data_IF_361032402652
#
_entry.id   IF_361032402652
#
_cell.length_a   1.000
_cell.length_b   1.000
_cell.length_c   1.000
_cell.angle_alpha   90.00
_cell.angle_beta   90.00
_cell.angle_gamma   90.00
#
_symmetry.space_group_name_H-M   'P 1'
#
loop_
_entity.id
_entity.type
_entity.pdbx_description
1 polymer ?
#
# COMPACT_ATOMS: atom_id res chain seq x y z
N UNK A 1 24.10 18.01 47.16
CA UNK A 1 23.13 18.73 46.10
C UNK A 1 23.49 17.62 45.08
N UNK A 2 24.20 17.86 44.69
CA UNK A 2 24.03 18.07 42.67
C UNK A 2 24.29 16.59 42.80
N UNK A 3 24.51 15.23 43.46
CA UNK A 3 24.24 13.72 42.93
C UNK A 3 23.17 12.99 42.45
N UNK A 4 22.05 14.02 43.59
CA UNK A 4 20.45 13.13 42.63
C UNK A 4 20.35 14.29 41.31
N UNK A 5 20.70 15.54 42.16
CA UNK A 5 20.22 16.29 40.11
C UNK A 5 21.00 16.06 38.84
N UNK A 6 22.07 15.25 39.01
CA UNK A 6 22.34 14.39 38.20
C UNK A 6 21.89 13.16 37.79
N UNK A 7 21.64 12.32 38.95
CA UNK A 7 20.39 11.47 38.63
C UNK A 7 19.23 11.57 37.78
N UNK A 8 18.69 12.18 38.23
CA UNK A 8 17.50 12.98 37.58
C UNK A 8 17.44 13.39 36.12
N UNK A 9 18.59 14.28 36.29
CA UNK A 9 18.51 14.40 34.42
C UNK A 9 19.02 13.20 33.68
N UNK A 10 19.98 12.68 33.68
CA UNK A 10 20.36 11.19 33.24
C UNK A 10 19.03 10.21 32.94
N UNK A 11 18.40 10.12 34.10
CA UNK A 11 16.88 9.22 34.00
C UNK A 11 16.21 10.20 32.93
N UNK A 12 15.69 11.26 32.95
CA UNK A 12 15.33 11.67 31.89
C UNK A 12 15.61 11.95 30.72
N UNK A 13 16.88 11.71 30.07
CA UNK A 13 17.73 11.90 29.02
C UNK A 13 17.16 10.59 28.97
N UNK A 14 17.87 9.95 29.32
CA UNK A 14 17.69 8.30 29.22
C UNK A 14 16.05 8.07 28.66
N UNK A 15 14.90 8.21 29.38
CA UNK A 15 13.54 8.22 28.82
C UNK A 15 13.14 8.84 27.88
N UNK A 16 13.43 9.99 27.28
CA UNK A 16 13.42 10.64 26.15
C UNK A 16 13.96 10.25 25.23
N UNK A 17 15.26 9.79 24.93
CA UNK A 17 16.08 8.90 24.27
C UNK A 17 15.04 7.40 23.99
N UNK A 18 14.73 7.08 24.77
CA UNK A 18 13.89 5.66 24.75
C UNK A 18 12.83 6.18 23.82
N UNK A 19 11.51 7.01 24.32
CA UNK A 19 10.42 7.38 23.54
C UNK A 19 11.06 7.67 22.13
N UNK A 20 11.75 8.31 21.69
CA UNK A 20 12.37 8.82 20.71
C UNK A 20 13.06 7.77 19.50
N UNK A 21 13.60 6.77 20.01
CA UNK A 21 13.97 5.54 19.54
C UNK A 21 12.80 4.50 19.05
N UNK A 22 11.73 4.20 20.06
CA UNK A 22 10.19 3.70 19.89
C UNK A 22 9.57 4.45 18.52
N UNK A 23 10.24 5.73 18.52
CA UNK A 23 9.22 6.71 17.34
C UNK A 23 9.51 6.24 16.43
N UNK A 24 10.81 5.95 16.06
CA UNK A 24 11.50 5.77 14.61
C UNK A 24 11.00 4.80 14.04
N UNK A 25 10.98 3.51 15.41
CA UNK A 25 10.40 2.19 14.57
C UNK A 25 9.13 2.24 14.18
N UNK A 26 8.29 3.66 14.34
CA UNK A 26 6.60 3.32 14.21
C UNK A 26 6.22 3.92 12.58
N UNK A 27 7.27 4.54 12.34
CA UNK A 27 7.09 4.75 10.64
C UNK A 27 8.10 4.09 9.61
N UNK A 28 6.88 2.74 9.22
CA UNK A 28 6.87 1.83 8.30
C UNK A 28 6.05 1.78 7.38
N UNK A 29 5.87 2.73 6.50
CA UNK A 29 4.74 2.46 5.67
C UNK A 29 5.41 2.51 4.32
N UNK A 30 5.93 1.41 4.33
CA UNK A 30 6.44 1.17 2.95
C UNK A 30 5.55 0.24 1.77
N UNK A 31 5.82 0.87 0.82
CA UNK A 31 4.85 0.73 -0.22
C UNK A 31 5.45 -1.13 -0.49
N UNK A 32 5.21 -2.10 -0.74
CA UNK A 32 5.52 -3.19 -1.22
C UNK A 32 5.26 -3.56 -2.48
N UNK A 33 6.04 -4.50 -3.35
CA UNK A 33 5.53 -4.85 -4.78
C UNK A 33 5.08 -6.16 -4.45
N UNK A 34 3.80 -6.55 -5.61
CA UNK A 34 3.74 -7.84 -5.71
C UNK A 34 4.27 -8.73 -5.59
N UNK A 35 5.11 -8.49 -6.78
CA UNK A 35 6.59 -10.05 -5.92
C UNK A 35 6.90 -10.24 -4.66
N UNK A 36 7.13 -8.92 -3.77
CA UNK A 36 7.59 -9.19 -2.76
C UNK A 36 6.28 -9.93 -1.69
N UNK A 37 5.48 -9.88 -2.08
CA UNK A 37 3.77 -10.59 -1.73
C UNK A 37 4.18 -12.01 -1.96
N UNK A 38 3.93 -12.46 -2.73
CA UNK A 38 4.97 -13.58 -3.55
C UNK A 38 5.87 -14.44 -2.78
N UNK A 39 6.95 -13.58 -2.49
CA UNK A 39 7.77 -14.24 -1.64
C UNK A 39 7.46 -13.83 -0.09
N UNK A 40 6.84 -13.44 0.78
CA UNK A 40 6.12 -13.06 2.18
C UNK A 40 4.97 -14.14 2.10
N UNK A 41 4.24 -14.85 1.51
CA UNK A 41 3.55 -15.63 1.64
C UNK A 41 4.22 -17.07 2.40
N UNK A 42 5.74 -17.04 2.52
CA UNK A 42 5.95 -18.51 2.97
C UNK A 42 6.58 -18.09 4.37
N UNK A 43 6.03 -16.73 5.10
CA UNK A 43 6.64 -16.28 6.33
C UNK A 43 5.65 -15.96 7.53
N UNK A 44 4.70 -15.57 7.21
CA UNK A 44 3.66 -14.89 7.88
C UNK A 44 2.58 -14.71 7.36
N UNK A 45 1.66 -15.42 7.79
CA UNK A 45 0.22 -15.92 7.38
C UNK A 45 -0.76 -14.87 7.25
N UNK A 46 -0.40 -13.52 7.38
CA UNK A 46 -1.58 -12.73 7.55
C UNK A 46 -0.82 -11.34 7.06
N UNK A 47 -0.39 -10.56 6.46
CA UNK A 47 -0.01 -8.99 6.61
C UNK A 47 -1.51 -7.75 6.67
N UNK A 48 -1.64 -7.64 8.37
CA UNK A 48 -2.63 -6.48 8.09
C UNK A 48 -1.96 -4.87 7.75
N UNK A 49 -2.66 -4.08 6.97
CA UNK A 49 -2.61 -2.69 6.84
C UNK A 49 -1.50 -2.39 5.39
N UNK A 50 -1.15 -3.02 4.55
CA UNK A 50 -0.04 -3.20 3.58
C UNK A 50 -0.25 -2.02 2.33
N UNK A 51 0.91 -0.94 1.27
CA UNK A 51 0.45 -0.36 0.48
C UNK A 51 1.10 -1.07 -0.29
N UNK A 52 0.49 -1.84 -1.60
CA UNK A 52 1.21 -2.49 -2.35
C UNK A 52 0.37 -1.68 -3.85
N UNK A 53 1.54 -1.59 -4.62
CA UNK A 53 1.97 -0.72 -6.14
C UNK A 53 1.70 -1.76 -7.09
N UNK A 54 0.89 -1.82 -8.08
CA UNK A 54 0.85 -2.68 -9.08
C UNK A 54 0.22 -2.17 -10.30
N UNK A 55 0.88 -2.80 -11.45
CA UNK A 55 -0.19 -2.73 -12.98
C UNK A 55 -1.44 -3.90 -13.22
N UNK A 56 -2.60 -3.12 -13.06
CA UNK A 56 -3.46 -4.20 -13.72
C UNK A 56 -3.79 -4.28 -14.87
N UNK A 57 -3.81 -6.32 -14.59
CA UNK A 57 -3.34 -6.73 -15.83
C UNK A 57 -5.01 -7.18 -16.82
N UNK A 58 -4.39 -7.37 -18.04
CA UNK A 58 -5.53 -7.78 -19.01
C UNK A 58 -6.82 -8.51 -18.43
N UNK A 59 -6.09 -9.86 -17.53
CA UNK A 59 -6.96 -10.76 -17.42
C UNK A 59 -8.48 -10.39 -16.57
N UNK A 60 -9.66 -11.21 -17.06
CA UNK A 60 -10.80 -11.17 -16.68
C UNK A 60 -11.02 -9.47 -15.16
N UNK A 61 -11.43 -8.56 -15.75
CA UNK A 61 -12.15 -8.25 -14.60
C UNK A 61 -13.51 -8.04 -14.11
N UNK A 62 -13.69 -8.86 -12.87
CA UNK A 62 -15.53 -9.41 -12.95
C UNK A 62 -15.55 -7.73 -12.05
N UNK A 63 -16.92 -7.93 -12.41
CA UNK A 63 -17.36 -6.83 -11.29
C UNK A 63 -18.89 -7.21 -11.28
N UNK A 64 -19.35 -7.22 -9.91
CA UNK A 64 -20.30 -7.60 -9.16
C UNK A 64 -21.02 -6.75 -8.22
N UNK A 65 -22.42 -6.00 -8.78
CA UNK A 65 -23.19 -5.58 -8.13
C UNK A 65 -24.29 -5.97 -7.27
N UNK A 66 -24.64 -6.85 -7.35
CA UNK A 66 -25.60 -7.67 -6.29
C UNK A 66 -24.82 -8.96 -6.00
N UNK A 67 -25.33 -9.43 -4.87
CA UNK A 67 -25.69 -8.93 -3.48
C UNK A 67 -24.77 -7.58 -2.86
N UNK A 68 -23.38 -7.37 -3.59
CA UNK A 68 -22.26 -6.73 -3.22
C UNK A 68 -21.74 -5.66 -3.93
N UNK A 69 -21.46 -4.54 -3.86
CA UNK A 69 -20.37 -4.27 -5.14
C UNK A 69 -18.96 -4.76 -4.47
N UNK A 70 -18.38 -6.04 -5.45
CA UNK A 70 -17.05 -6.48 -5.52
C UNK A 70 -16.59 -6.56 -6.79
N UNK A 71 -15.18 -5.92 -7.02
CA UNK A 71 -14.36 -5.55 -8.12
C UNK A 71 -13.15 -6.88 -8.14
N UNK A 72 -13.00 -7.48 -8.58
CA UNK A 72 -12.21 -8.65 -8.57
C UNK A 72 -11.31 -8.39 -10.18
N UNK A 73 -9.99 -8.24 -9.93
CA UNK A 73 -8.43 -7.94 -10.77
C UNK A 73 -8.15 -8.90 -10.29
N UNK A 74 -6.47 -8.68 -11.35
CA UNK A 74 -4.94 -9.22 -10.95
C UNK A 74 -3.78 -8.01 -10.90
N UNK A 75 -3.17 -7.99 -10.57
CA UNK A 75 -2.55 -6.96 -10.41
C UNK A 75 -0.26 -7.70 -10.77
N UNK A 76 0.53 -7.21 -11.54
CA UNK A 76 1.23 -7.54 -11.87
C UNK A 76 2.31 -6.16 -11.08
N UNK A 77 3.67 -6.99 -10.89
CA UNK A 77 5.04 -5.60 -10.92
C UNK A 77 5.38 -4.82 -12.38
N UNK A 78 5.28 -3.52 -12.04
CA UNK A 78 5.16 -2.16 -12.81
C UNK A 78 6.52 -2.70 -13.95
N UNK A 79 6.34 -3.04 -15.58
CA UNK A 79 7.58 -3.26 -15.98
C UNK A 79 8.23 -4.34 -16.77
N UNK A 80 7.25 -5.86 -15.49
CA UNK A 80 7.84 -7.01 -15.76
C UNK A 80 6.66 -7.76 -16.18
N UNK A 81 6.40 -8.74 -16.69
CA UNK A 81 6.08 -10.35 -16.71
C UNK A 81 6.01 -11.15 -15.07
N UNK A 82 5.69 -9.89 -14.14
CA UNK A 82 6.37 -11.32 -13.06
C UNK A 82 4.49 -11.60 -12.44
N UNK A 83 4.60 -12.11 -11.32
CA UNK A 83 3.69 -13.07 -11.14
C UNK A 83 2.24 -12.42 -10.87
N UNK A 84 1.28 -12.29 -11.15
CA UNK A 84 0.05 -11.69 -10.87
C UNK A 84 -0.61 -12.22 -8.87
N UNK A 85 -0.72 -11.22 -8.69
CA UNK A 85 -1.68 -11.36 -7.71
C UNK A 85 -3.24 -10.72 -7.73
N UNK A 86 -4.06 -11.82 -7.05
CA UNK A 86 -5.32 -11.43 -7.29
C UNK A 86 -5.40 -10.74 -6.27
N UNK A 87 -6.73 -9.41 -6.30
CA UNK A 87 -6.99 -8.28 -5.43
C UNK A 87 -8.39 -8.61 -5.56
N UNK A 88 -9.70 -8.38 -4.50
CA UNK A 88 -10.89 -8.14 -4.44
C UNK A 88 -10.88 -6.89 -3.79
N UNK A 89 -11.89 -5.92 -3.96
CA UNK A 89 -11.93 -4.56 -3.38
C UNK A 89 -13.22 -4.27 -3.56
N UNK A 90 -14.06 -4.90 -2.50
CA UNK A 90 -15.53 -4.70 -1.55
C UNK A 90 -15.41 -2.85 -2.07
N UNK A 91 -16.36 -2.22 -3.33
CA UNK A 91 -16.55 -0.57 -3.41
C UNK A 91 -17.03 -0.75 -4.87
N UNK A 92 -17.05 0.59 -4.73
CA UNK A 92 -17.57 1.53 -6.58
C UNK A 92 -16.17 1.19 -7.50
N UNK A 93 -16.46 0.58 -8.34
CA UNK A 93 -15.13 0.86 -9.11
C UNK A 93 -14.98 2.40 -9.52
N UNK A 94 -13.69 2.89 -9.25
CA UNK A 94 -13.15 4.05 -9.45
C UNK A 94 -13.37 4.70 -11.27
N UNK A 95 -13.88 5.58 -11.47
CA UNK A 95 -14.30 5.81 -13.22
C UNK A 95 -12.79 5.60 -13.79
N UNK A 96 -11.77 5.67 -13.28
CA UNK A 96 -10.41 5.62 -13.81
C UNK A 96 -9.70 5.01 -13.51
N UNK A 97 -10.46 3.68 -13.55
CA UNK A 97 -9.82 2.08 -13.08
C UNK A 97 -10.32 1.50 -14.69
N UNK A 98 -8.74 1.00 -15.26
CA UNK A 98 -8.76 0.10 -16.34
C UNK A 98 -7.48 -0.85 -16.29
N UNK A 99 -7.34 -1.78 -17.65
CA UNK A 99 -6.53 -2.22 -18.04
C UNK A 99 -5.29 -1.75 -18.51
N UNK A 100 -4.06 -2.02 -17.91
CA UNK A 100 -2.24 -1.36 -18.34
C UNK A 100 -2.25 -0.31 -17.24
N UNK A 101 -3.14 0.34 -16.36
CA UNK A 101 -2.96 1.56 -15.60
C UNK A 101 -2.50 0.74 -13.91
N UNK A 102 -1.26 1.91 -14.23
CA UNK A 102 -0.53 1.50 -12.69
C UNK A 102 -2.00 2.16 -11.43
N UNK A 103 -1.78 1.44 -10.44
CA UNK A 103 -2.75 1.16 -9.01
C UNK A 103 -1.93 0.99 -8.02
N UNK A 104 -2.16 1.77 -6.94
CA UNK A 104 -1.97 1.92 -5.49
C UNK A 104 -2.75 1.19 -4.71
N UNK A 105 -2.95 -0.18 -4.18
CA UNK A 105 -4.01 -0.33 -3.27
C UNK A 105 -3.32 -0.65 -1.77
N UNK A 106 -4.38 0.39 -1.04
CA UNK A 106 -4.30 -0.41 0.70
C UNK A 106 -5.47 -1.19 1.06
N UNK A 107 -4.89 -2.16 1.62
CA UNK A 107 -5.81 -3.76 2.09
C UNK A 107 -4.83 -4.39 3.06
N UNK A 108 -5.19 -5.71 3.20
CA UNK A 108 -4.43 -6.66 3.87
C UNK A 108 -4.62 -8.21 3.23
N UNK A 109 -3.74 -8.60 3.16
CA UNK A 109 -2.59 -9.90 1.94
C UNK A 109 -3.48 -11.11 2.97
N UNK A 110 -4.21 -12.12 2.77
CA UNK A 110 -4.56 -13.23 3.33
C UNK A 110 -5.00 -14.45 2.59
N UNK A 111 -4.28 -15.59 2.93
CA UNK A 111 -4.79 -16.91 1.77
C UNK A 111 -4.30 -16.49 0.24
N UNK A 112 -3.57 -16.22 -0.15
CA UNK A 112 -2.81 -15.48 -1.64
C UNK A 112 -3.60 -14.32 -2.37
N UNK A 113 -4.30 -13.62 -1.58
CA UNK A 113 -5.23 -12.67 -1.79
C UNK A 113 -5.22 -11.33 -1.75
N UNK A 114 -5.01 -10.35 -1.84
CA UNK A 114 -5.02 -8.85 -1.57
C UNK A 114 -6.62 -8.50 -1.06
N UNK A 115 -7.01 -8.22 -0.53
CA UNK A 115 -8.18 -7.89 -0.01
C UNK A 115 -8.24 -6.14 0.36
N UNK A 116 -8.37 -5.49 -0.93
CA UNK A 116 -8.37 -4.02 -1.07
C UNK A 116 -9.53 -3.23 -0.27
N UNK A 117 -8.91 -2.49 1.14
CA UNK A 117 -9.57 -1.55 1.63
C UNK A 117 -9.79 -0.40 0.42
N UNK A 118 -8.94 0.33 -0.08
CA UNK A 118 -8.66 1.48 -0.87
C UNK A 118 -8.14 1.40 -1.83
N UNK A 119 -8.52 1.41 -3.61
CA UNK A 119 -7.50 1.64 -4.56
C UNK A 119 -8.29 3.18 -5.00
N UNK A 120 -6.68 3.41 -5.14
CA UNK A 120 -6.18 4.61 -5.72
C UNK A 120 -5.68 4.44 -7.66
N UNK A 121 -6.42 5.17 -7.89
CA UNK A 121 -5.89 5.48 -9.62
C UNK A 121 -5.47 6.28 -9.59
N UNK A 122 -4.02 6.30 -9.79
CA UNK A 122 -2.82 7.44 -10.88
C UNK A 122 -3.84 8.17 -11.52
N UNK A 123 -3.95 9.40 -11.27
CA UNK A 123 -4.60 10.43 -12.85
C UNK A 123 -3.33 10.71 -13.61
N UNK A 124 -4.13 10.73 -14.89
CA UNK A 124 -2.94 10.89 -16.08
C UNK A 124 -2.94 12.35 -16.02
N UNK A 125 -2.13 13.08 -14.65
CA UNK A 125 -1.71 14.29 -15.17
C UNK A 125 -1.25 15.00 -16.27
N UNK A 126 -2.05 14.44 -17.53
CA UNK A 126 -1.76 15.67 -18.83
C UNK A 126 -1.80 16.97 -18.71
N UNK A 127 -0.49 17.39 -18.13
CA UNK A 127 -0.27 18.87 -17.81
C UNK A 127 0.39 18.99 -19.67
N UNK A 128 -1.16 19.64 -20.28
CA UNK A 128 -0.88 20.29 -22.01
C UNK A 128 -0.34 21.99 -21.20
N UNK A 129 0.47 22.34 -21.43
CA UNK A 129 1.49 23.50 -21.19
C UNK A 129 0.71 24.36 -21.90
N UNK A 130 -0.23 25.47 -21.69
CA UNK A 130 -0.52 26.45 -22.41
C UNK A 130 0.25 26.94 -23.42
N UNK A 131 -0.34 26.86 -24.73
CA UNK A 131 0.87 27.29 -25.94
C UNK A 131 0.65 29.38 -25.55
N UNK A 132 1.77 29.49 -25.76
CA UNK A 132 1.99 31.19 -25.21
C UNK A 132 1.51 31.58 -26.57
N UNK A 133 0.41 32.68 -26.89
CA UNK A 133 0.26 32.80 -28.28
C UNK A 133 -1.31 32.87 -28.50
N UNK A 134 -2.42 33.16 -27.77
CA UNK A 134 -3.51 33.27 -27.80
C UNK A 134 -3.84 35.13 -26.93
#
# INVERSE_FOLDING_TARGET
MNRVFLSIIAVVVTIVGLLVFQMTRSTSSSVLLPSDLAQHQSTDGTLSRIRVGGRVTEDPIEYQLEPRTELKFSIADPGENGPSVQVAYQGLKPDMFASGRDVIIDGEFRDGTLYASTLLTQCPSKYEPPNPGE
#
